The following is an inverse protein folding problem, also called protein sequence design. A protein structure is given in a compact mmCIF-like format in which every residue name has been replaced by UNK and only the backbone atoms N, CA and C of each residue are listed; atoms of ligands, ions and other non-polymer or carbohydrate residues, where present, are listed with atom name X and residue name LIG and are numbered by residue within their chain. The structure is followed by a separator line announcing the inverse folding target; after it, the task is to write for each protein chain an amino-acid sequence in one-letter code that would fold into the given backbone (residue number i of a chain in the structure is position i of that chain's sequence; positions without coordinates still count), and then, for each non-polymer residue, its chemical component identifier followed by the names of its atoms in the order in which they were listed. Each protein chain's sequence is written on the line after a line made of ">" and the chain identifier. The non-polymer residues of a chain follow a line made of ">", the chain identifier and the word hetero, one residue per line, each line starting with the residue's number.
data_IF_508800765230
#
_entry.id   IF_508800765230
#
_cell.length_a   1.000
_cell.length_b   1.000
_cell.length_c   1.000
_cell.angle_alpha   90.00
_cell.angle_beta   90.00
_cell.angle_gamma   90.00
#
_symmetry.space_group_name_H-M   'P 1'
#
loop_
_entity.id
_entity.type
_entity.pdbx_description
1 polymer ?
#
# COMPACT_ATOMS: atom_id res chain seq x y z
N UNK A 1 -5.68 31.19 2.83
CA UNK A 1 -6.27 30.43 3.70
C UNK A 1 -7.47 31.25 4.77
N UNK A 2 -8.71 31.08 5.12
CA UNK A 2 -9.21 31.51 6.52
C UNK A 2 -9.89 30.16 7.34
N UNK A 3 -9.92 30.30 8.50
CA UNK A 3 -10.08 29.17 9.51
C UNK A 3 -10.67 29.81 10.84
N UNK A 4 -11.96 29.11 11.04
CA UNK A 4 -12.85 29.75 12.37
C UNK A 4 -12.56 28.40 13.02
N UNK A 5 -12.27 28.79 14.45
CA UNK A 5 -12.49 27.77 15.32
C UNK A 5 -13.56 28.28 16.08
N UNK A 6 -14.48 27.28 16.67
CA UNK A 6 -15.58 28.08 17.98
C UNK A 6 -15.48 26.72 18.89
N UNK A 7 -15.66 27.20 20.50
CA UNK A 7 -15.91 26.25 21.69
C UNK A 7 -16.89 26.81 22.60
N UNK A 8 -17.75 25.86 23.07
CA UNK A 8 -18.49 26.88 24.15
C UNK A 8 -18.51 25.35 25.29
N UNK A 9 -18.19 25.74 25.96
CA UNK A 9 -18.13 25.02 27.07
C UNK A 9 -17.18 24.04 27.64
N UNK A 10 -16.12 23.97 26.87
CA UNK A 10 -15.32 22.96 26.00
C UNK A 10 -15.91 21.59 25.89
N UNK A 11 -17.22 21.68 25.25
CA UNK A 11 -18.08 20.64 25.51
C UNK A 11 -18.48 20.48 24.21
N UNK A 12 -18.49 21.69 23.11
CA UNK A 12 -18.89 21.83 22.05
C UNK A 12 -17.93 22.23 20.78
N UNK A 13 -17.48 21.92 19.99
CA UNK A 13 -16.37 22.43 19.21
C UNK A 13 -16.48 22.20 17.86
N UNK A 14 -16.71 23.04 17.14
CA UNK A 14 -16.82 23.63 15.82
C UNK A 14 -15.20 24.24 15.19
N UNK A 15 -15.02 23.79 13.47
CA UNK A 15 -13.51 24.48 13.15
C UNK A 15 -14.34 24.53 11.66
N UNK A 16 -14.10 25.70 10.86
CA UNK A 16 -14.90 25.78 9.46
C UNK A 16 -13.05 26.55 8.82
N UNK A 17 -12.99 25.65 7.54
CA UNK A 17 -11.15 26.12 7.05
C UNK A 17 -11.92 26.28 6.00
N UNK A 18 -11.60 27.15 5.01
CA UNK A 18 -11.44 27.51 3.41
C UNK A 18 -10.03 27.46 3.14
N UNK A 19 -9.44 26.89 2.66
CA UNK A 19 -8.23 27.16 1.54
C UNK A 19 -8.47 26.86 0.10
N UNK A 20 -7.58 28.10 -0.88
CA UNK A 20 -7.25 28.26 -1.68
C UNK A 20 -5.62 28.30 -2.67
N UNK A 21 -6.04 27.40 -2.97
CA UNK A 21 -4.50 26.60 -3.91
C UNK A 21 -4.55 27.46 -5.08
N UNK A 22 -2.99 27.21 -5.72
CA UNK A 22 -2.83 28.00 -6.86
C UNK A 22 -1.59 26.85 -7.38
N UNK A 23 -1.50 26.30 -8.58
CA UNK A 23 -0.42 25.46 -9.30
C UNK A 23 -0.46 25.90 -11.00
N UNK A 24 0.81 26.21 -10.91
CA UNK A 24 1.44 26.56 -12.39
C UNK A 24 1.23 25.14 -13.43
N UNK A 25 1.09 24.04 -12.41
CA UNK A 25 1.15 22.27 -13.38
C UNK A 25 -0.49 22.84 -14.15
N UNK A 26 -1.33 23.15 -14.22
CA UNK A 26 -2.76 23.61 -14.82
C UNK A 26 -2.58 25.18 -15.97
N UNK A 27 -3.64 24.68 -16.95
CA UNK A 27 -3.78 25.75 -17.52
C UNK A 27 -4.46 26.94 -16.61
N UNK A 28 -4.42 28.27 -17.85
CA UNK A 28 -5.04 29.22 -16.63
C UNK A 28 -6.08 29.15 -16.14
N UNK A 29 -7.44 28.56 -16.75
CA UNK A 29 -8.27 28.27 -16.02
C UNK A 29 -8.53 27.76 -14.98
N UNK A 30 -7.88 26.02 -15.25
CA UNK A 30 -8.17 25.60 -13.58
C UNK A 30 -6.65 25.51 -12.42
N UNK A 31 -6.01 26.95 -12.46
CA UNK A 31 -4.95 26.88 -11.82
C UNK A 31 -5.14 27.05 -10.39
N UNK A 32 -6.43 27.46 -9.93
CA UNK A 32 -6.91 27.00 -8.49
C UNK A 32 -7.80 26.62 -8.20
N UNK A 33 -7.67 25.49 -7.31
CA UNK A 33 -8.33 25.03 -6.30
C UNK A 33 -9.17 25.52 -4.89
N UNK A 34 -10.16 25.22 -4.81
CA UNK A 34 -10.64 26.12 -3.63
C UNK A 34 -11.36 24.79 -2.55
N UNK A 35 -11.06 24.36 -1.69
CA UNK A 35 -10.85 22.93 -0.83
C UNK A 35 -11.74 23.57 0.73
N UNK A 36 -12.61 23.76 0.83
CA UNK A 36 -13.41 23.97 2.20
C UNK A 36 -13.57 22.57 3.20
N UNK A 37 -13.15 22.77 4.20
CA UNK A 37 -13.50 21.75 5.00
C UNK A 37 -14.35 22.26 6.58
N UNK A 38 -15.24 21.29 7.42
CA UNK A 38 -16.19 21.46 8.44
C UNK A 38 -15.60 20.41 9.09
N UNK A 39 -15.51 20.39 10.72
CA UNK A 39 -15.62 19.59 11.69
C UNK A 39 -16.04 19.90 13.02
N UNK A 40 -16.82 19.06 13.47
CA UNK A 40 -17.85 19.47 14.88
C UNK A 40 -16.87 17.67 16.08
N UNK A 41 -16.87 18.73 17.24
CA UNK A 41 -16.83 17.44 18.50
C UNK A 41 -17.49 18.33 19.38
N UNK A 42 -18.20 16.69 20.27
CA UNK A 42 -19.09 17.39 21.03
C UNK A 42 -18.26 16.08 22.50
N UNK A 43 -17.94 17.11 23.54
CA UNK A 43 -17.52 16.31 24.72
C UNK A 43 -18.66 15.73 25.74
N UNK A 44 -18.81 14.59 25.63
CA UNK A 44 -19.77 13.56 26.02
C UNK A 44 -19.91 14.19 27.64
N UNK A 45 -18.72 14.37 28.03
CA UNK A 45 -18.20 13.61 28.95
C UNK A 45 -18.43 14.90 30.00
N UNK A 46 -18.49 15.99 29.63
CA UNK A 46 -18.28 17.26 29.82
C UNK A 46 -19.98 17.70 30.29
N UNK A 47 -20.80 16.73 30.01
CA UNK A 47 -22.46 16.69 30.35
C UNK A 47 -22.51 16.50 30.98
N UNK A 48 -23.80 17.20 32.11
CA UNK A 48 -24.85 17.04 33.25
C UNK A 48 -24.68 15.60 33.79
N UNK A 49 -25.40 14.98 32.60
CA UNK A 49 -25.67 13.30 32.39
C UNK A 49 -24.76 12.41 32.45
N UNK A 50 -23.52 12.95 32.45
CA UNK A 50 -22.24 11.67 32.58
C UNK A 50 -21.75 11.70 33.53
N UNK A 51 -22.06 12.84 35.08
CA UNK A 51 -21.55 13.11 36.20
C UNK A 51 -21.63 11.25 37.13
N UNK A 52 -22.65 11.00 37.25
CA UNK A 52 -22.51 9.68 37.83
C UNK A 52 -21.21 8.78 37.14
N UNK A 53 -21.06 8.77 35.70
CA UNK A 53 -20.23 7.65 35.34
C UNK A 53 -18.69 8.30 35.11
N UNK A 54 -18.05 9.67 36.29
CA UNK A 54 -17.09 9.83 35.56
C UNK A 54 -16.34 9.46 36.54
N UNK A 55 -16.51 8.32 37.63
CA UNK A 55 -15.00 7.61 38.22
C UNK A 55 -14.61 6.76 37.37
N UNK A 56 -15.45 6.08 35.88
CA UNK A 56 -15.16 4.86 35.12
C UNK A 56 -14.71 5.87 34.05
N UNK A 57 -15.62 6.52 33.37
CA UNK A 57 -15.12 7.37 32.21
C UNK A 57 -14.67 8.66 32.25
N UNK A 58 -13.37 8.71 31.85
CA UNK A 58 -12.80 9.80 31.84
C UNK A 58 -12.90 10.92 31.47
N UNK A 59 -13.15 10.74 29.46
CA UNK A 59 -13.24 11.43 28.56
C UNK A 59 -14.02 10.77 27.58
N UNK A 60 -15.13 11.27 26.55
CA UNK A 60 -15.56 10.55 25.91
C UNK A 60 -16.23 11.87 25.10
N UNK A 61 -15.79 11.43 23.72
CA UNK A 61 -16.09 12.87 22.93
C UNK A 61 -16.20 12.37 21.31
N UNK A 62 -17.36 12.70 20.84
CA UNK A 62 -18.19 12.00 19.65
C UNK A 62 -16.96 13.18 18.36
N UNK A 63 -16.83 12.96 17.45
CA UNK A 63 -16.24 14.12 16.13
C UNK A 63 -17.06 13.47 14.95
N UNK A 64 -17.49 14.73 14.50
CA UNK A 64 -17.81 14.43 12.43
C UNK A 64 -16.84 15.35 12.09
N UNK A 65 -16.52 15.28 10.80
CA UNK A 65 -15.82 15.92 10.11
C UNK A 65 -16.35 15.80 8.38
N UNK A 66 -16.18 16.69 7.57
CA UNK A 66 -16.15 16.96 6.06
C UNK A 66 -15.05 17.61 5.69
N UNK A 67 -14.22 17.37 4.61
CA UNK A 67 -13.43 18.02 4.29
C UNK A 67 -13.17 17.83 2.80
N UNK A 68 -12.40 18.63 1.82
CA UNK A 68 -12.42 18.76 0.05
C UNK A 68 -10.46 18.40 0.46
N UNK A 69 -9.90 17.77 -0.35
CA UNK A 69 -8.66 17.86 -0.53
C UNK A 69 -8.17 18.29 -2.00
N UNK A 70 -6.98 18.90 -2.60
CA UNK A 70 -6.62 18.92 -4.24
C UNK A 70 -5.25 18.23 -4.06
N UNK A 71 -5.61 17.41 -5.28
CA UNK A 71 -3.86 17.11 -5.55
C UNK A 71 -3.32 17.72 -7.23
N UNK A 72 -1.94 17.79 -6.99
CA UNK A 72 -1.91 17.52 -8.02
C UNK A 72 -0.50 17.31 -8.42
N UNK A 73 -0.14 15.88 -7.78
CA UNK A 73 0.69 14.88 -7.84
C UNK A 73 0.85 14.21 -8.98
N UNK A 74 1.42 13.46 -9.35
CA UNK A 74 1.40 11.91 -10.44
C UNK A 74 1.93 12.91 -11.85
N UNK A 75 1.75 13.80 -12.28
CA UNK A 75 1.78 14.55 -13.65
C UNK A 75 3.26 15.13 -13.88
N UNK A 76 3.77 15.41 -15.17
CA UNK A 76 4.84 16.23 -14.98
C UNK A 76 4.19 17.64 -15.08
N UNK A 77 5.12 18.56 -14.57
CA UNK A 77 4.52 20.63 -14.81
C UNK A 77 4.26 20.72 -16.06
N UNK A 78 4.00 19.91 -17.40
CA UNK A 78 4.06 20.92 -18.21
C UNK A 78 2.80 19.87 -18.80
N UNK A 79 2.07 18.92 -18.47
CA UNK A 79 1.54 17.92 -18.66
C UNK A 79 0.34 18.54 -19.60
N UNK A 80 -0.26 19.63 -19.18
CA UNK A 80 -1.39 20.55 -19.99
C UNK A 80 -0.93 21.10 -21.32
N UNK A 81 0.28 21.13 -22.04
CA UNK A 81 0.59 21.51 -22.64
C UNK A 81 1.42 20.27 -23.91
N UNK A 82 1.10 19.96 -25.29
CA UNK A 82 2.19 19.46 -25.98
C UNK A 82 3.22 19.20 -25.67
N UNK A 83 3.78 18.33 -25.56
CA UNK A 83 5.17 17.85 -25.88
C UNK A 83 5.91 17.17 -26.96
N UNK A 84 7.36 17.04 -26.96
CA UNK A 84 7.90 16.92 -28.64
C UNK A 84 8.72 15.76 -27.45
N UNK A 85 8.86 14.34 -28.07
CA UNK A 85 10.01 14.13 -27.66
C UNK A 85 11.10 13.67 -28.79
N UNK A 86 12.56 13.82 -27.83
CA UNK A 86 13.64 12.92 -29.27
C UNK A 86 13.61 11.88 -29.10
N UNK A 87 13.61 11.15 -30.47
CA UNK A 87 14.10 9.87 -30.40
C UNK A 87 16.00 9.50 -31.11
N UNK A 88 16.20 8.70 -30.75
CA UNK A 88 17.30 8.06 -32.22
C UNK A 88 16.45 7.75 -33.30
N UNK A 89 16.64 7.49 -34.33
CA UNK A 89 16.31 6.85 -35.69
C UNK A 89 16.77 5.31 -35.52
N UNK A 90 16.39 4.12 -36.37
CA UNK A 90 16.80 2.90 -36.00
C UNK A 90 18.11 3.29 -37.37
N UNK A 91 19.46 2.87 -37.16
CA UNK A 91 20.07 3.25 -38.01
C UNK A 91 19.82 1.70 -38.53
N UNK A 92 19.25 1.92 -40.20
CA UNK A 92 19.61 0.75 -41.21
C UNK A 92 21.13 0.33 -41.53
N UNK A 93 21.03 -0.75 -41.55
CA UNK A 93 22.46 -0.76 -42.33
C UNK A 93 22.81 -0.41 -43.72
N UNK A 94 23.60 0.57 -43.79
CA UNK A 94 24.46 1.33 -44.76
C UNK A 94 24.49 2.97 -44.49
N UNK A 95 23.45 3.31 -43.07
CA UNK A 95 23.26 4.72 -43.09
C UNK A 95 24.06 4.99 -41.80
N UNK A 96 25.50 5.82 -42.42
CA UNK A 96 27.04 6.62 -41.47
C UNK A 96 26.10 7.46 -40.60
N UNK A 97 25.17 8.14 -40.38
CA UNK A 97 24.42 9.09 -39.67
C UNK A 97 23.19 8.66 -38.81
N UNK A 98 23.69 8.68 -37.21
CA UNK A 98 22.95 8.77 -36.44
C UNK A 98 21.77 10.26 -35.95
N UNK A 99 20.72 9.87 -36.71
CA UNK A 99 19.74 10.76 -36.91
C UNK A 99 18.48 11.03 -35.76
N UNK A 100 18.51 11.80 -35.42
CA UNK A 100 17.51 12.82 -34.35
C UNK A 100 16.01 12.97 -35.14
N UNK A 101 15.06 12.08 -34.76
CA UNK A 101 14.28 12.21 -35.25
C UNK A 101 13.33 12.91 -33.97
N UNK A 102 12.20 14.09 -34.06
CA UNK A 102 11.50 14.50 -33.54
C UNK A 102 10.19 14.35 -33.83
N UNK A 103 9.71 13.46 -32.62
CA UNK A 103 8.11 13.55 -32.61
C UNK A 103 7.52 14.10 -31.71
N UNK A 104 5.89 14.16 -31.97
CA UNK A 104 4.73 14.51 -31.02
C UNK A 104 5.04 13.48 -29.71
N UNK A 105 5.03 13.83 -28.45
CA UNK A 105 5.35 12.89 -27.15
C UNK A 105 4.23 13.01 -26.30
N UNK A 106 3.16 14.03 -26.00
CA UNK A 106 1.90 13.93 -25.25
C UNK A 106 0.85 14.98 -26.07
N UNK A 107 -0.17 14.75 -26.05
CA UNK A 107 -0.98 15.75 -26.85
C UNK A 107 -1.63 16.98 -25.39
N UNK A 108 -1.54 17.85 -26.05
CA UNK A 108 -2.21 18.84 -24.91
C UNK A 108 -3.29 19.05 -24.29
N UNK A 109 -3.57 18.90 -23.34
CA UNK A 109 -5.11 18.98 -22.51
C UNK A 109 -4.84 20.28 -21.58
N UNK A 110 -5.67 21.11 -21.76
CA UNK A 110 -5.68 22.63 -21.16
C UNK A 110 -6.55 22.81 -20.26
N UNK A 111 -7.96 21.58 -20.60
CA UNK A 111 -8.61 21.62 -19.23
C UNK A 111 -8.81 20.65 -17.99
N UNK A 112 -6.78 20.20 -17.84
CA UNK A 112 -6.58 19.33 -16.92
C UNK A 112 -6.58 19.90 -15.47
N UNK A 113 -7.20 19.55 -14.59
CA UNK A 113 -7.83 20.06 -13.37
C UNK A 113 -7.21 19.55 -12.30
N UNK A 114 -6.99 19.85 -10.77
CA UNK A 114 -7.16 19.40 -9.42
C UNK A 114 -7.85 18.19 -9.27
N UNK A 115 -7.08 16.57 -9.19
CA UNK A 115 -7.69 15.75 -8.47
C UNK A 115 -8.07 15.87 -7.17
N UNK A 116 -9.41 16.10 -6.93
CA UNK A 116 -10.04 16.07 -6.33
C UNK A 116 -10.73 15.00 -5.07
N UNK A 117 -10.50 15.09 -3.60
CA UNK A 117 -10.48 13.81 -2.50
C UNK A 117 -11.45 14.42 -1.83
N UNK A 118 -12.81 14.10 -1.34
CA UNK A 118 -13.76 14.35 -0.50
C UNK A 118 -14.26 13.45 0.14
N UNK A 119 -13.63 14.11 1.66
CA UNK A 119 -13.82 12.82 2.60
C UNK A 119 -14.73 13.48 3.70
N UNK A 120 -15.27 11.86 4.59
CA UNK A 120 -16.11 12.25 5.56
C UNK A 120 -15.41 11.02 6.84
N UNK A 121 -15.28 11.57 7.65
CA UNK A 121 -14.97 11.31 9.09
C UNK A 121 -16.00 10.91 10.49
N UNK A 122 -16.11 10.03 11.15
CA UNK A 122 -16.87 10.17 12.13
C UNK A 122 -16.06 8.89 13.28
N UNK A 123 -15.85 9.80 14.15
CA UNK A 123 -14.65 9.22 15.35
C UNK A 123 -15.38 9.23 16.70
N UNK A 124 -14.99 8.22 17.74
CA UNK A 124 -15.01 8.10 19.22
C UNK A 124 -13.52 8.02 19.36
N UNK A 125 -13.49 9.09 20.60
CA UNK A 125 -12.71 8.81 21.81
C UNK A 125 -13.21 8.42 23.04
N UNK A 126 -12.37 7.62 24.15
CA UNK A 126 -13.22 7.19 24.91
C UNK A 126 -11.75 6.78 25.59
N UNK A 127 -11.95 7.91 27.19
CA UNK A 127 -10.72 7.08 27.89
C UNK A 127 -11.53 7.37 29.26
N UNK A 128 -11.02 6.47 29.91
CA UNK A 128 -11.62 5.28 31.56
C UNK A 128 -10.36 5.00 32.12
N UNK A 129 -10.84 4.77 33.28
CA UNK A 129 -10.41 4.34 34.74
C UNK A 129 -8.88 5.44 35.07
N UNK A 130 -8.97 6.65 34.96
CA UNK A 130 -8.15 7.29 34.93
C UNK A 130 -7.02 7.83 34.15
N UNK A 131 -7.63 7.53 33.27
CA UNK A 131 -6.77 7.56 31.76
C UNK A 131 -5.73 6.37 31.62
N UNK A 132 -5.97 5.25 32.63
CA UNK A 132 -5.59 4.29 32.63
C UNK A 132 -6.24 3.07 30.80
N UNK A 133 -7.20 3.29 30.44
CA UNK A 133 -7.68 2.74 29.20
C UNK A 133 -8.13 4.01 28.43
N UNK A 134 -7.21 4.14 27.27
CA UNK A 134 -7.95 4.77 26.37
C UNK A 134 -8.09 3.76 24.88
N UNK A 135 -9.36 4.27 24.30
CA UNK A 135 -9.72 3.53 22.78
C UNK A 135 -10.29 4.66 22.04
N UNK A 136 -9.86 4.19 20.08
CA UNK A 136 -10.52 5.66 19.37
C UNK A 136 -10.99 4.36 18.38
N UNK A 137 -12.14 4.79 17.77
CA UNK A 137 -12.71 4.35 16.52
C UNK A 137 -12.70 5.63 15.68
N UNK A 138 -12.48 5.54 14.81
CA UNK A 138 -12.51 5.99 13.37
C UNK A 138 -13.09 5.17 12.12
N UNK A 139 -14.46 5.72 11.40
CA UNK A 139 -14.45 5.77 10.35
C UNK A 139 -14.78 6.50 9.06
N UNK A 140 -14.56 6.23 8.19
CA UNK A 140 -14.07 7.22 7.00
C UNK A 140 -14.94 6.32 5.24
N UNK A 141 -15.31 7.72 5.06
CA UNK A 141 -15.50 7.05 3.35
C UNK A 141 -14.70 8.49 2.67
N UNK A 142 -14.16 7.98 1.93
CA UNK A 142 -13.48 8.69 1.09
C UNK A 142 -13.80 8.76 -0.65
N UNK A 143 -14.19 9.75 -1.15
CA UNK A 143 -14.19 9.77 -2.90
C UNK A 143 -13.22 10.57 -3.29
N UNK A 144 -12.34 10.31 -4.25
CA UNK A 144 -11.68 10.66 -5.12
C UNK A 144 -12.20 10.78 -6.27
N UNK A 145 -12.05 11.39 -7.23
CA UNK A 145 -13.06 12.09 -8.21
C UNK A 145 -11.71 12.93 -9.48
N UNK A 146 -11.86 12.87 -10.65
CA UNK A 146 -10.97 13.84 -11.28
C UNK A 146 -9.33 12.87 -11.14
N UNK A 147 -9.49 11.69 -11.29
CA UNK A 147 -8.17 11.11 -11.14
C UNK A 147 -7.45 11.33 -12.22
N UNK A 148 -6.12 11.69 -12.58
CA UNK A 148 -4.74 11.76 -13.65
C UNK A 148 -4.83 10.76 -13.97
N UNK A 149 -4.92 10.75 -14.84
CA UNK A 149 -4.76 9.50 -15.85
C UNK A 149 -4.21 9.70 -17.21
N UNK A 150 -3.19 8.83 -17.55
CA UNK A 150 -2.28 8.80 -19.24
C UNK A 150 -3.28 7.74 -19.58
N UNK A 151 -3.95 8.28 -20.63
CA UNK A 151 -4.73 7.86 -21.83
C UNK A 151 -3.97 7.32 -23.04
N UNK A 152 -3.83 5.94 -23.66
CA UNK A 152 -3.77 5.81 -24.64
C UNK A 152 -4.72 6.16 -25.54
N UNK A 153 -4.03 6.80 -26.80
CA UNK A 153 -5.12 7.30 -27.64
C UNK A 153 -5.27 5.86 -28.99
N UNK A 154 -6.13 5.76 -29.68
CA UNK A 154 -5.93 4.91 -31.08
C UNK A 154 -4.84 5.00 -31.73
N UNK A 155 -4.15 3.73 -31.86
CA UNK A 155 -2.91 3.97 -32.82
C UNK A 155 -2.82 4.67 -33.70
N UNK A 156 -3.95 5.60 -34.63
CA UNK A 156 -3.77 6.13 -35.47
C UNK A 156 -3.71 7.89 -35.62
N UNK A 157 -3.53 7.62 -34.23
CA UNK A 157 -3.90 9.26 -33.66
C UNK A 157 -2.02 9.19 -32.87
N UNK A 158 -1.78 10.71 -33.80
CA UNK A 158 -0.32 11.27 -32.79
C UNK A 158 -0.67 12.27 -32.06
N UNK A 159 -0.10 12.55 -30.79
CA UNK A 159 0.68 11.94 -30.18
C UNK A 159 -0.56 10.68 -29.55
N UNK A 160 0.21 9.83 -29.18
CA UNK A 160 -0.49 8.53 -28.91
C UNK A 160 -0.83 8.19 -27.34
N UNK A 161 -1.08 9.15 -26.71
CA UNK A 161 -1.42 9.41 -25.40
C UNK A 161 -1.57 10.96 -24.90
N UNK A 162 -2.80 10.59 -23.97
CA UNK A 162 -2.88 12.29 -23.02
C UNK A 162 -3.04 12.31 -21.65
N UNK A 163 -2.50 13.19 -20.98
CA UNK A 163 -3.49 12.90 -19.50
C UNK A 163 -4.38 13.22 -19.55
N UNK A 164 -5.14 13.08 -18.50
CA UNK A 164 -7.00 13.67 -18.26
C UNK A 164 -7.34 13.27 -17.01
N UNK A 165 -8.02 14.17 -16.80
CA UNK A 165 -8.89 13.72 -15.54
C UNK A 165 -9.87 12.84 -15.50
N UNK A 166 -9.89 11.40 -15.45
CA UNK A 166 -10.72 10.76 -16.05
C UNK A 166 -10.68 9.35 -15.17
N UNK A 167 -10.97 9.66 -14.04
CA UNK A 167 -11.55 8.39 -13.56
C UNK A 167 -12.01 8.81 -11.55
N UNK A 168 -12.62 7.76 -11.17
CA UNK A 168 -13.35 8.21 -9.52
C UNK A 168 -13.00 6.68 -8.52
N UNK A 169 -12.54 6.77 -7.72
CA UNK A 169 -12.05 6.02 -6.46
C UNK A 169 -12.90 6.20 -5.52
N UNK A 170 -13.42 4.72 -4.90
CA UNK A 170 -13.84 5.32 -3.32
C UNK A 170 -12.98 4.58 -2.60
N UNK A 171 -12.23 4.85 -1.05
CA UNK A 171 -12.03 4.35 0.06
C UNK A 171 -12.69 4.45 1.10
N UNK A 172 -13.20 3.22 1.76
CA UNK A 172 -13.64 3.54 2.81
C UNK A 172 -13.17 2.55 4.06
N UNK A 173 -13.55 2.71 5.12
CA UNK A 173 -12.84 2.12 6.32
C UNK A 173 -13.10 2.42 7.97
N UNK A 174 -12.81 1.28 8.94
CA UNK A 174 -12.56 1.64 10.10
C UNK A 174 -11.15 1.27 10.43
N UNK A 175 -10.54 2.26 11.76
CA UNK A 175 -9.58 2.34 12.33
C UNK A 175 -9.61 1.91 13.76
N UNK A 176 -9.06 1.58 14.84
CA UNK A 176 -9.22 1.34 16.20
C UNK A 176 -8.42 1.49 16.37
N UNK A 177 -7.76 1.98 18.15
CA UNK A 177 -6.98 2.51 18.69
C UNK A 177 -6.73 2.14 20.00
N UNK A 178 -6.23 1.34 20.34
CA UNK A 178 -6.25 0.55 21.91
C UNK A 178 -5.03 1.21 22.87
N UNK A 179 -4.93 2.05 23.92
CA UNK A 179 -3.99 2.30 24.80
C UNK A 179 -3.92 1.65 25.83
N UNK A 180 -3.32 1.05 26.59
CA UNK A 180 -3.74 0.50 28.25
C UNK A 180 -2.81 1.06 29.31
N UNK A 181 -2.63 0.96 30.40
CA UNK A 181 -1.69 0.80 31.33
C UNK A 181 -2.42 -0.08 31.98
N UNK A 182 -1.85 -1.61 31.77
CA UNK A 182 -1.99 -2.95 32.35
C UNK A 182 -1.46 -2.70 34.18
N UNK A 183 -0.68 -2.76 34.51
CA UNK A 183 0.02 -2.48 35.57
C UNK A 183 1.07 -1.17 35.69
N UNK A 184 0.53 -0.37 37.45
CA UNK A 184 1.24 0.58 37.43
C UNK A 184 1.99 0.12 38.64
N UNK A 185 3.00 0.35 39.10
CA UNK A 185 4.26 0.17 40.22
C UNK A 185 5.27 0.48 39.85
N UNK A 186 5.98 -1.04 40.28
CA UNK A 186 7.11 -0.97 40.36
C UNK A 186 7.69 -1.88 39.57
N UNK A 187 6.52 -2.75 38.90
CA UNK A 187 6.37 -3.07 37.43
C UNK A 187 5.75 -2.71 36.41
N UNK A 188 5.60 -2.65 35.55
CA UNK A 188 4.62 -1.38 34.72
C UNK A 188 4.38 -2.30 33.29
N UNK A 189 3.70 -2.58 32.82
CA UNK A 189 2.71 -2.53 31.54
C UNK A 189 2.49 -1.87 30.76
N UNK A 190 2.96 -1.32 29.75
CA UNK A 190 1.89 -0.68 28.67
C UNK A 190 1.48 -1.60 27.42
N UNK A 191 0.48 -1.42 26.78
CA UNK A 191 0.01 -2.34 25.56
C UNK A 191 -0.45 -0.29 24.56
N UNK A 192 0.21 -0.65 23.66
CA UNK A 192 -0.33 0.47 22.57
C UNK A 192 -0.84 -0.88 21.44
N UNK A 193 -1.90 -0.89 20.37
CA UNK A 193 -2.87 -1.86 20.04
C UNK A 193 -3.64 -0.82 18.27
N UNK A 194 -3.16 -1.37 17.00
CA UNK A 194 -4.08 -0.32 16.21
C UNK A 194 -4.21 -1.38 15.67
N UNK A 195 -5.57 -1.54 14.49
CA UNK A 195 -5.93 -2.31 13.79
C UNK A 195 -7.00 -1.38 12.79
N UNK A 196 -6.45 -1.74 11.38
CA UNK A 196 -7.39 -1.11 10.16
C UNK A 196 -7.81 -1.62 9.30
N UNK A 197 -8.84 -1.24 8.98
CA UNK A 197 -9.72 -2.09 7.79
C UNK A 197 -10.04 -0.96 6.72
N UNK A 198 -9.52 -1.52 5.24
CA UNK A 198 -10.12 -0.32 4.15
C UNK A 198 -10.35 -1.36 3.27
N UNK A 199 -11.37 -0.45 2.26
CA UNK A 199 -11.85 -1.17 1.29
C UNK A 199 -11.43 -0.42 -0.14
N UNK A 200 -10.90 -0.50 -1.53
CA UNK A 200 -10.59 0.36 -1.90
C UNK A 200 -11.46 -0.21 -2.89
N UNK A 201 -12.04 0.53 -3.91
CA UNK A 201 -13.15 0.47 -5.26
C UNK A 201 -12.80 1.05 -6.52
N UNK A 202 -12.18 1.19 -7.24
CA UNK A 202 -12.60 2.02 -8.39
C UNK A 202 -13.52 2.00 -8.87
N UNK A 203 -14.21 2.87 -9.25
CA UNK A 203 -15.95 3.48 -9.18
C UNK A 203 -16.34 3.79 -10.71
N UNK A 204 -14.82 4.57 -11.66
CA UNK A 204 -15.53 5.03 -12.76
C UNK A 204 -13.89 4.84 -13.39
N UNK A 205 -14.43 4.79 -14.67
CA UNK A 205 -12.52 5.09 -15.61
C UNK A 205 -13.32 5.68 -17.08
N UNK A 206 -12.50 6.55 -17.83
CA UNK A 206 -13.17 7.27 -18.66
C UNK A 206 -13.40 6.42 -19.85
N UNK A 207 -12.66 6.81 -20.93
CA UNK A 207 -12.81 6.23 -22.22
C UNK A 207 -12.26 4.74 -22.19
N UNK A 208 -11.50 4.54 -21.72
CA UNK A 208 -10.54 3.36 -21.92
C UNK A 208 -11.61 2.34 -20.39
N UNK A 209 -12.41 1.39 -20.38
CA UNK A 209 -12.22 1.13 -19.36
C UNK A 209 -11.86 -0.41 -17.99
N UNK A 210 -10.71 -0.05 -19.21
CA UNK A 210 -9.69 -1.16 -18.75
C UNK A 210 -8.43 -1.17 -19.06
N UNK A 211 -6.94 -1.44 -18.01
CA UNK A 211 -6.12 -1.01 -18.25
C UNK A 211 -4.91 -2.02 -17.76
N UNK A 212 -3.72 -2.63 -18.21
CA UNK A 212 -3.11 -3.94 -18.01
C UNK A 212 -1.90 -2.91 -17.57
N UNK A 213 -0.80 -3.41 -16.60
CA UNK A 213 0.00 -2.58 -15.36
C UNK A 213 1.15 -3.85 -15.08
N UNK A 214 2.35 -3.63 -14.69
CA UNK A 214 3.06 -4.66 -14.42
C UNK A 214 3.36 -5.85 -15.66
N UNK A 215 4.21 -5.29 -16.75
CA UNK A 215 4.10 -5.98 -17.54
C UNK A 215 5.67 -7.59 -17.15
N UNK A 216 5.63 -8.79 -17.55
CA UNK A 216 6.85 -9.69 -16.90
C UNK A 216 7.94 -9.74 -18.29
N UNK A 217 8.52 -9.93 -17.89
CA UNK A 217 9.87 -10.41 -18.88
C UNK A 217 9.53 -11.35 -19.58
N UNK A 218 9.40 -12.37 -18.64
CA UNK A 218 9.31 -13.69 -19.12
C UNK A 218 8.02 -13.67 -20.11
N UNK A 219 6.62 -14.33 -19.26
CA UNK A 219 5.97 -13.80 -20.01
C UNK A 219 5.06 -12.80 -21.21
N UNK A 220 5.74 -11.76 -20.95
CA UNK A 220 5.46 -11.01 -22.02
C UNK A 220 3.94 -9.94 -21.79
N UNK A 221 2.99 -10.66 -20.55
CA UNK A 221 2.19 -10.33 -19.98
C UNK A 221 2.30 -9.28 -19.33
N UNK A 222 0.78 -8.67 -18.72
CA UNK A 222 0.89 -7.48 -17.69
C UNK A 222 -0.12 -8.52 -16.54
N UNK A 223 0.29 -8.15 -15.37
CA UNK A 223 -0.01 -9.14 -14.25
C UNK A 223 -1.26 -8.32 -13.34
N UNK A 224 -0.97 -7.42 -13.51
CA UNK A 224 -2.28 -6.32 -12.85
C UNK A 224 -3.16 -5.65 -13.95
N UNK A 225 -4.52 -5.80 -13.41
CA UNK A 225 -5.70 -5.05 -14.33
C UNK A 225 -6.46 -3.94 -13.12
N UNK A 226 -6.08 -2.92 -13.83
CA UNK A 226 -7.51 -1.55 -13.56
C UNK A 226 -8.45 -1.57 -14.49
N UNK A 227 -9.82 -1.89 -13.82
CA UNK A 227 -11.12 -1.95 -14.19
C UNK A 227 -12.11 -1.53 -13.32
N UNK A 228 -12.91 -0.90 -13.54
CA UNK A 228 -14.38 -0.50 -13.19
C UNK A 228 -14.48 -1.49 -12.11
N UNK A 229 -15.29 -1.28 -10.75
CA UNK A 229 -15.71 -2.22 -9.93
C UNK A 229 -14.72 -3.13 -8.80
N UNK A 230 -13.18 -2.85 -9.54
CA UNK A 230 -12.12 -3.93 -8.73
C UNK A 230 -11.48 -2.89 -8.07
N UNK A 231 -10.79 -3.20 -6.93
CA UNK A 231 -9.55 -2.55 -6.26
C UNK A 231 -8.41 -2.56 -7.14
N UNK A 232 -7.78 -1.69 -6.83
CA UNK A 232 -6.03 -1.58 -7.06
C UNK A 232 -5.36 -2.31 -6.35
N UNK A 233 -4.30 -3.14 -7.64
CA UNK A 233 -3.67 -3.92 -7.28
C UNK A 233 -4.35 -5.45 -7.70
N UNK A 234 -5.54 -5.58 -8.17
CA UNK A 234 -5.99 -6.64 -8.44
C UNK A 234 -5.31 -7.68 -9.65
N UNK A 235 -4.67 -8.67 -9.67
CA UNK A 235 -4.00 -9.44 -10.16
C UNK A 235 -4.66 -10.34 -11.19
N UNK A 236 -4.20 -10.50 -12.46
CA UNK A 236 -5.08 -10.43 -13.63
C UNK A 236 -3.60 -11.72 -14.31
N UNK A 237 -5.08 -12.70 -14.83
CA UNK A 237 -3.96 -14.25 -15.88
C UNK A 237 -5.13 -15.35 -16.14
N UNK A 238 -4.45 -16.23 -15.93
CA UNK A 238 -5.34 -17.59 -16.02
C UNK A 238 -5.29 -18.06 -15.14
N UNK A 239 -6.09 -19.62 -14.65
CA UNK A 239 -6.65 -20.28 -13.71
C UNK A 239 -5.78 -21.70 -14.39
N UNK A 240 -4.93 -21.86 -13.23
CA UNK A 240 -4.10 -22.79 -13.63
C UNK A 240 -4.45 -24.20 -12.64
N UNK A 241 -5.13 -25.40 -13.58
CA UNK A 241 -5.30 -26.42 -12.63
C UNK A 241 -4.19 -27.40 -12.35
N UNK A 242 -2.91 -27.08 -12.88
CA UNK A 242 -1.97 -28.18 -11.94
C UNK A 242 -1.26 -28.69 -13.70
N UNK A 243 0.02 -29.41 -13.39
CA UNK A 243 0.48 -30.00 -14.41
C UNK A 243 -0.14 -31.27 -14.93
N UNK A 244 -0.52 -31.67 -16.16
CA UNK A 244 -0.77 -32.40 -16.97
C UNK A 244 0.28 -33.55 -16.75
N UNK A 245 -0.54 -34.82 -16.09
CA UNK A 245 0.44 -36.05 -15.77
C UNK A 245 1.13 -37.15 -17.01
N UNK A 246 0.26 -36.58 -18.62
CA UNK A 246 0.81 -37.29 -19.41
C UNK A 246 1.88 -36.31 -20.13
N UNK A 247 1.20 -35.39 -20.76
CA UNK A 247 1.85 -34.21 -21.45
C UNK A 247 2.83 -33.01 -20.67
N UNK A 248 2.86 -33.14 -19.22
CA UNK A 248 4.27 -32.16 -18.40
C UNK A 248 3.82 -30.93 -18.37
N UNK A 249 2.80 -30.66 -19.29
CA UNK A 249 2.40 -28.71 -19.39
C UNK A 249 1.57 -28.57 -18.56
N UNK A 250 1.37 -27.39 -18.37
CA UNK A 250 0.22 -26.85 -17.46
C UNK A 250 -1.17 -26.97 -18.15
N UNK A 251 -2.04 -27.10 -17.19
CA UNK A 251 -3.78 -27.02 -17.39
C UNK A 251 -4.05 -25.76 -17.39
N UNK A 252 -4.57 -25.41 -18.18
CA UNK A 252 -5.07 -23.93 -17.64
C UNK A 252 -6.33 -23.64 -18.43
N UNK A 253 -7.54 -23.29 -17.31
CA UNK A 253 -8.55 -22.90 -17.65
C UNK A 253 -8.99 -22.76 -18.67
N UNK A 254 -10.04 -23.25 -19.62
CA UNK A 254 -11.13 -22.27 -20.40
C UNK A 254 -12.05 -22.06 -19.91
N UNK A 255 -12.24 -20.73 -19.90
CA UNK A 255 -13.17 -19.61 -19.65
C UNK A 255 -14.73 -19.70 -20.33
N UNK A 256 -14.12 -19.59 -21.12
CA UNK A 256 -15.26 -19.23 -22.47
C UNK A 256 -15.90 -20.60 -23.27
N UNK A 257 -15.24 -21.95 -23.21
CA UNK A 257 -15.96 -22.53 -23.42
C UNK A 257 -15.55 -23.28 -25.02
N UNK A 258 -14.58 -22.27 -25.40
CA UNK A 258 -14.29 -22.53 -27.05
C UNK A 258 -13.13 -23.61 -27.65
N UNK A 259 -12.69 -24.09 -26.77
CA UNK A 259 -11.54 -25.27 -26.65
C UNK A 259 -9.99 -24.78 -27.13
N UNK A 260 -9.42 -23.61 -26.83
CA UNK A 260 -8.95 -23.61 -27.01
C UNK A 260 -8.23 -22.69 -25.57
N UNK A 261 -6.70 -22.06 -25.64
CA UNK A 261 -6.66 -21.36 -24.21
C UNK A 261 -5.82 -19.89 -24.86
N UNK A 262 -6.56 -18.58 -24.42
CA UNK A 262 -6.26 -17.55 -25.28
C UNK A 262 -6.22 -16.35 -24.48
N UNK A 263 -6.67 -15.09 -24.74
CA UNK A 263 -6.48 -13.84 -23.96
C UNK A 263 -7.84 -13.63 -23.18
N UNK A 264 -8.90 -14.31 -23.73
CA UNK A 264 -10.42 -14.23 -22.96
C UNK A 264 -10.32 -14.97 -21.97
N UNK A 265 -9.50 -16.24 -21.69
CA UNK A 265 -9.38 -17.09 -20.29
C UNK A 265 -9.17 -16.34 -19.49
N UNK A 266 -8.39 -15.51 -19.39
CA UNK A 266 -7.65 -14.30 -18.52
C UNK A 266 -8.84 -13.74 -17.61
N UNK A 267 -8.33 -14.05 -16.11
CA UNK A 267 -9.78 -13.21 -14.93
C UNK A 267 -8.70 -12.97 -14.03
N UNK A 268 -9.45 -12.09 -12.73
CA UNK A 268 -9.15 -11.68 -11.90
C UNK A 268 -8.57 -13.17 -10.90
N UNK A 269 -7.36 -13.03 -10.48
CA UNK A 269 -6.72 -14.23 -9.34
C UNK A 269 -6.55 -13.56 -8.23
N UNK A 270 -6.80 -12.48 -7.64
CA UNK A 270 -6.95 -12.02 -6.25
C UNK A 270 -6.09 -10.55 -5.88
N UNK A 271 -5.81 -10.25 -5.56
CA UNK A 271 -5.56 -8.93 -4.71
C UNK A 271 -4.31 -8.40 -3.97
N UNK A 272 -3.67 -7.58 -3.85
CA UNK A 272 -2.89 -7.05 -3.24
C UNK A 272 -2.97 -6.04 -1.65
N UNK A 273 -4.45 -6.10 -2.22
CA UNK A 273 -4.98 -5.09 -1.10
C UNK A 273 -5.04 -5.87 0.17
N UNK A 274 -4.43 -5.93 1.70
CA UNK A 274 -5.36 -6.42 2.91
C UNK A 274 -6.49 -6.27 2.99
N UNK A 275 -7.21 -6.97 3.82
CA UNK A 275 -8.83 -7.36 4.66
C UNK A 275 -8.22 -6.14 5.60
N UNK A 276 -7.19 -6.50 6.94
CA UNK A 276 -6.77 -5.72 7.47
C UNK A 276 -5.34 -5.84 7.75
N UNK A 277 -5.12 -4.54 8.43
CA UNK A 277 -3.31 -4.48 8.95
C UNK A 277 -3.44 -4.25 10.29
N UNK A 278 -2.88 -4.38 11.81
CA UNK A 278 -3.01 -4.15 12.77
C UNK A 278 -1.05 -4.48 12.93
N UNK A 279 -0.73 -3.77 14.21
CA UNK A 279 0.36 -3.56 14.61
C UNK A 279 0.13 -3.42 16.38
N UNK A 280 1.00 -4.07 17.50
CA UNK A 280 0.89 -3.96 18.61
C UNK A 280 2.21 -3.39 19.07
N UNK A 281 2.51 -2.80 19.90
CA UNK A 281 3.68 -2.54 20.82
C UNK A 281 3.39 -2.78 22.55
N UNK A 282 4.03 -3.46 22.99
CA UNK A 282 4.40 -3.62 24.71
C UNK A 282 5.59 -3.18 25.08
N UNK A 283 4.76 -2.57 26.16
CA UNK A 283 6.56 -1.65 26.80
C UNK A 283 6.26 -2.27 28.22
N UNK A 284 7.32 -2.66 28.95
CA UNK A 284 7.62 -3.26 30.11
C UNK A 284 8.50 -2.74 30.65
N UNK A 285 8.75 -2.07 31.64
CA UNK A 285 9.79 -1.52 32.68
C UNK A 285 9.83 -2.10 33.97
N UNK A 286 10.83 -2.47 34.23
CA UNK A 286 11.14 -2.96 36.06
C UNK A 286 12.57 -2.75 36.29
N UNK A 287 12.58 -1.69 37.06
CA UNK A 287 14.19 -1.83 38.39
C UNK A 287 15.05 -0.83 37.33
N UNK A 288 14.91 -0.06 36.34
CA UNK A 288 15.87 0.90 35.85
C UNK A 288 15.97 -0.25 34.10
N UNK A 289 15.21 -1.50 33.69
CA UNK A 289 15.17 -2.23 32.68
C UNK A 289 13.81 -1.80 31.62
N UNK A 290 13.80 -1.57 30.68
CA UNK A 290 12.49 -0.94 29.79
C UNK A 290 13.21 -2.23 28.43
N UNK A 291 11.66 -3.07 28.23
CA UNK A 291 11.56 -3.69 27.26
C UNK A 291 10.90 -3.79 26.43
N UNK A 292 10.82 -3.21 25.13
CA UNK A 292 9.33 -2.69 24.55
C UNK A 292 9.85 -3.56 23.07
N UNK A 293 8.28 -4.32 22.32
CA UNK A 293 8.57 -5.31 22.05
C UNK A 293 7.03 -4.98 20.61
N UNK A 294 7.31 -4.32 19.30
CA UNK A 294 6.81 -4.38 18.21
C UNK A 294 6.72 -5.38 17.38
N UNK A 295 5.02 -5.83 16.96
CA UNK A 295 4.60 -6.51 15.96
C UNK A 295 3.79 -5.78 15.71
N UNK A 296 4.03 -5.86 13.67
CA UNK A 296 3.22 -5.85 12.75
C UNK A 296 2.57 -6.81 11.70
N UNK A 297 1.26 -6.88 12.02
CA UNK A 297 0.88 -7.65 10.66
C UNK A 297 -0.04 -7.18 9.47
N UNK A 298 0.04 -7.88 8.61
CA UNK A 298 -1.00 -7.48 7.25
C UNK A 298 -1.88 -9.15 7.05
N UNK A 299 -2.94 -9.03 6.69
CA UNK A 299 -3.87 -10.62 6.41
C UNK A 299 -4.73 -10.22 5.57
N UNK A 300 -4.70 -11.12 4.73
CA UNK A 300 -5.76 -11.78 3.07
C UNK A 300 -5.09 -10.88 2.34
N UNK A 301 -4.19 -10.00 2.13
CA UNK A 301 -3.16 -9.90 1.09
C UNK A 301 -2.85 -11.36 0.05
N UNK A 302 -2.49 -10.85 -1.32
CA UNK A 302 -1.91 -11.72 -2.22
C UNK A 302 -0.54 -11.32 -2.54
N UNK A 303 0.37 -12.11 -2.81
CA UNK A 303 1.39 -11.35 -3.89
C UNK A 303 1.52 -11.98 -5.06
N UNK A 304 1.93 -11.48 -6.18
CA UNK A 304 1.84 -12.17 -7.30
C UNK A 304 3.27 -12.24 -7.60
N UNK A 305 4.07 -13.33 -7.66
CA UNK A 305 5.33 -13.73 -7.16
C UNK A 305 5.72 -13.81 -8.62
N UNK A 306 6.71 -12.94 -9.04
CA UNK A 306 6.48 -13.03 -10.48
C UNK A 306 8.41 -13.37 -10.64
N UNK A 307 9.00 -13.40 -9.61
CA UNK A 307 10.33 -13.88 -9.38
C UNK A 307 10.08 -15.30 -10.17
N UNK A 308 9.26 -16.26 -9.36
CA UNK A 308 9.05 -17.72 -9.92
C UNK A 308 8.61 -18.05 -11.30
N UNK A 309 7.94 -17.25 -12.02
CA UNK A 309 8.15 -17.32 -13.49
C UNK A 309 9.38 -17.55 -14.05
N UNK A 310 10.87 -16.52 -13.57
CA UNK A 310 11.65 -16.35 -14.02
C UNK A 310 12.68 -17.85 -13.49
N UNK A 311 12.85 -18.20 -12.10
CA UNK A 311 12.97 -18.77 -11.63
C UNK A 311 12.63 -20.71 -11.91
N UNK A 312 11.70 -21.05 -11.98
CA UNK A 312 10.84 -22.09 -12.49
C UNK A 312 10.26 -22.57 -14.09
N UNK A 313 10.70 -20.88 -14.93
CA UNK A 313 10.31 -21.45 -16.36
C UNK A 313 11.06 -22.33 -16.99
N UNK A 314 12.69 -22.89 -16.81
CA UNK A 314 12.90 -23.63 -17.72
C UNK A 314 12.81 -23.44 -19.12
N UNK A 315 12.96 -22.41 -19.09
CA UNK A 315 12.67 -22.17 -20.93
C UNK A 315 14.19 -21.25 -21.18
N UNK A 316 15.27 -20.95 -20.67
CA UNK A 316 16.37 -20.39 -21.11
C UNK A 316 17.76 -20.77 -20.07
N UNK A 317 19.12 -20.06 -20.10
CA UNK A 317 19.92 -20.54 -19.29
C UNK A 317 20.35 -19.90 -18.32
N UNK A 318 19.57 -18.88 -17.55
CA UNK A 318 19.36 -18.57 -16.30
C UNK A 318 19.53 -19.37 -15.21
N UNK A 319 19.94 -19.10 -14.22
CA UNK A 319 19.79 -20.05 -12.54
C UNK A 319 17.93 -20.36 -12.05
N UNK A 320 18.20 -21.43 -12.11
CA UNK A 320 16.36 -21.96 -11.59
C UNK A 320 16.49 -22.26 -9.86
N UNK A 321 15.77 -22.06 -9.82
CA UNK A 321 15.08 -22.99 -8.27
C UNK A 321 15.30 -24.22 -8.21
N UNK A 322 15.42 -24.71 -6.85
CA UNK A 322 15.82 -26.52 -6.75
C UNK A 322 14.57 -27.07 -7.07
N UNK A 323 13.57 -26.31 -6.94
CA UNK A 323 12.22 -26.63 -7.18
C UNK A 323 12.13 -27.85 -8.39
N UNK A 324 12.80 -26.88 -9.44
CA UNK A 324 12.86 -27.44 -10.60
C UNK A 324 13.65 -28.50 -11.02
N UNK A 325 13.83 -29.62 -9.87
CA UNK A 325 14.57 -30.80 -9.68
C UNK A 325 13.09 -31.69 -9.55
N UNK A 326 12.22 -31.08 -9.27
CA UNK A 326 10.56 -31.87 -8.98
C UNK A 326 9.53 -31.92 -10.73
N UNK A 327 10.74 -31.41 -11.71
CA UNK A 327 9.84 -31.25 -13.10
C UNK A 327 9.20 -32.65 -13.43
N UNK A 328 7.98 -32.32 -13.47
CA UNK A 328 7.47 -33.73 -14.71
C UNK A 328 8.74 -34.48 -15.89
N UNK A 329 9.13 -35.45 -15.81
CA UNK A 329 9.96 -35.65 -16.58
C UNK A 329 9.58 -37.00 -17.34
N UNK A 330 8.31 -37.70 -17.03
CA UNK A 330 7.95 -38.73 -17.85
C UNK A 330 6.43 -38.97 -18.17
N UNK A 331 5.57 -39.39 -18.96
CA UNK A 331 4.18 -39.73 -18.80
C UNK A 331 3.79 -40.58 -17.61
N UNK A 332 2.25 -40.27 -17.14
CA UNK A 332 2.03 -40.61 -15.58
C UNK A 332 2.83 -39.93 -14.04
N UNK A 333 3.52 -39.09 -14.12
CA UNK A 333 4.29 -38.44 -13.66
C UNK A 333 3.52 -37.63 -12.68
N UNK A 334 2.95 -37.53 -11.20
CA UNK A 334 2.32 -36.35 -10.59
C UNK A 334 3.67 -35.38 -10.11
N UNK A 335 3.45 -34.14 -10.75
CA UNK A 335 4.26 -33.07 -10.18
C UNK A 335 3.43 -31.84 -10.34
N UNK A 336 3.92 -30.54 -9.30
CA UNK A 336 3.49 -29.02 -9.54
C UNK A 336 4.34 -28.44 -10.55
N UNK A 337 5.63 -29.20 -10.76
CA UNK A 337 6.17 -28.48 -12.05
C UNK A 337 5.94 -28.91 -12.94
N UNK A 338 6.20 -28.16 -13.93
CA UNK A 338 5.78 -28.65 -15.55
C UNK A 338 7.43 -29.15 -16.85
N UNK A 339 7.00 -29.68 -17.54
CA UNK A 339 8.30 -30.00 -17.99
C UNK A 339 9.14 -28.74 -18.91
N UNK A 340 10.32 -28.82 -18.77
CA UNK A 340 11.51 -28.15 -20.01
C UNK A 340 10.66 -27.52 -21.07
N UNK A 341 11.38 -26.49 -21.62
CA UNK A 341 11.29 -25.84 -22.77
C UNK A 341 10.38 -25.29 -23.25
N UNK A 342 8.98 -25.81 -22.39
CA UNK A 342 7.87 -24.97 -23.16
C UNK A 342 7.03 -23.45 -22.29
N UNK A 343 7.26 -22.61 -23.06
CA UNK A 343 7.16 -20.72 -22.96
C UNK A 343 5.28 -20.79 -22.61
N UNK A 344 4.55 -21.71 -22.91
CA UNK A 344 3.12 -21.51 -22.45
C UNK A 344 3.33 -21.99 -21.29
N UNK A 345 3.85 -22.54 -20.86
CA UNK A 345 4.12 -22.64 -18.88
C UNK A 345 4.12 -21.78 -18.09
N UNK A 346 4.40 -20.77 -19.08
CA UNK A 346 5.14 -19.39 -17.87
C UNK A 346 4.17 -18.09 -18.00
N UNK A 347 3.02 -18.53 -18.47
CA UNK A 347 1.43 -17.58 -18.45
C UNK A 347 1.28 -16.93 -17.13
N UNK A 348 1.44 -15.70 -16.77
CA UNK A 348 0.45 -14.93 -15.99
C UNK A 348 -0.24 -15.46 -15.01
N UNK A 349 -0.43 -16.47 -13.88
CA UNK A 349 -1.54 -17.43 -13.61
C UNK A 349 -1.92 -17.53 -12.00
N UNK A 350 -2.83 -17.86 -12.06
CA UNK A 350 -2.82 -18.36 -10.18
C UNK A 350 -1.68 -19.41 -9.42
N UNK A 351 -0.93 -20.23 -10.47
CA UNK A 351 0.15 -21.06 -9.81
C UNK A 351 1.44 -19.82 -8.96
N UNK A 352 1.42 -18.51 -9.88
CA UNK A 352 2.27 -17.62 -8.93
C UNK A 352 1.56 -16.43 -8.17
N UNK A 353 0.44 -16.89 -7.70
CA UNK A 353 -0.32 -16.52 -6.35
C UNK A 353 -0.67 -16.29 -4.99
N UNK A 354 0.42 -16.09 -4.50
CA UNK A 354 0.20 -16.68 -3.03
C UNK A 354 -0.02 -15.46 -2.06
N UNK A 355 -0.23 -16.01 -0.65
CA UNK A 355 -0.77 -15.63 0.14
C UNK A 355 0.22 -14.90 1.03
N UNK A 356 -0.18 -13.44 0.62
CA UNK A 356 0.78 -12.39 1.38
C UNK A 356 0.55 -11.97 2.85
N UNK A 357 -0.29 -12.87 3.38
CA UNK A 357 -0.24 -12.69 4.96
C UNK A 357 0.87 -12.97 5.88
N UNK A 358 1.67 -11.85 7.21
CA UNK A 358 2.56 -12.35 7.53
C UNK A 358 1.83 -11.06 9.34
N UNK A 359 2.73 -11.56 10.19
CA UNK A 359 3.09 -11.10 11.42
C UNK A 359 4.57 -11.36 11.82
N UNK A 360 5.22 -10.11 12.01
CA UNK A 360 6.54 -9.89 12.29
C UNK A 360 6.96 -8.94 13.73
N UNK A 361 7.90 -9.79 14.11
CA UNK A 361 8.60 -9.17 15.44
C UNK A 361 8.99 -8.26 14.55
N UNK A 362 8.76 -7.13 14.46
CA UNK A 362 9.53 -5.66 13.98
C UNK A 362 10.60 -5.10 14.69
N UNK A 363 10.37 -4.69 15.84
CA UNK A 363 11.49 -3.93 16.39
C UNK A 363 10.75 -4.57 18.10
N UNK A 364 12.48 -5.26 18.48
CA UNK A 364 12.65 -5.34 20.14
C UNK A 364 13.56 -4.59 20.94
N UNK A 365 13.33 -3.78 21.73
CA UNK A 365 14.81 -2.61 22.15
C UNK A 365 14.55 -3.11 23.83
N UNK A 366 15.47 -3.75 24.36
CA UNK A 366 15.96 -3.71 25.73
C UNK A 366 16.84 -2.38 25.79
N UNK A 367 16.27 -1.88 27.13
CA UNK A 367 17.80 -0.46 27.67
C UNK A 367 17.86 -0.78 28.78
N UNK A 368 18.22 -0.31 29.53
CA UNK A 368 18.70 -0.21 31.18
C UNK A 368 19.32 2.09 31.10
N UNK A 369 18.35 2.44 32.13
CA UNK A 369 18.15 3.63 32.54
C UNK A 369 19.60 3.24 34.31
N UNK A 370 20.47 4.03 34.15
CA UNK A 370 21.09 3.78 35.29
C UNK A 370 20.86 4.76 36.26
N UNK A 371 20.65 4.38 37.47
CA UNK A 371 20.62 5.32 39.02
C UNK A 371 21.33 6.47 38.90
N UNK A 372 20.51 7.57 38.88
CA UNK A 372 21.22 8.68 39.48
C UNK A 372 22.02 8.36 40.32
N UNK A 373 22.12 8.22 41.42
CA UNK A 373 23.12 7.88 42.61
C UNK A 373 24.75 7.17 42.01
N UNK A 374 24.70 6.82 40.62
CA UNK A 374 26.20 6.13 40.00
C UNK A 374 26.60 7.91 39.44
N UNK A 375 25.25 8.37 38.59
CA UNK A 375 25.47 9.30 37.43
C UNK A 375 25.78 10.97 38.13
N UNK A 376 25.41 10.81 39.44
CA UNK A 376 25.80 12.21 39.97
C UNK A 376 27.30 12.35 40.57
N UNK A 377 27.80 10.99 40.35
CA UNK A 377 29.42 11.06 40.62
C UNK A 377 29.75 11.39 39.48
N UNK A 378 29.44 10.95 38.29
CA UNK A 378 30.90 11.35 37.32
C UNK A 378 29.88 12.53 35.98
N UNK A 379 28.76 13.30 37.18
CA UNK A 379 28.38 14.67 36.67
C UNK A 379 27.61 14.20 35.64
N UNK A 380 26.87 13.11 35.25
CA UNK A 380 25.71 12.95 34.17
C UNK A 380 24.14 12.74 34.96
N UNK A 381 23.44 13.71 34.33
CA UNK A 381 22.03 14.01 34.57
C UNK A 381 21.10 12.62 33.77
N UNK A 382 21.45 12.10 33.07
CA UNK A 382 20.98 10.95 32.65
C UNK A 382 22.24 9.84 32.07
N UNK A 383 22.04 8.77 31.79
CA UNK A 383 22.74 7.42 31.04
C UNK A 383 21.50 6.21 30.79
N UNK A 384 21.51 6.37 29.94
CA UNK A 384 20.96 4.84 29.37
C UNK A 384 21.79 4.12 28.43
N UNK A 385 21.63 2.56 28.30
CA UNK A 385 22.22 1.86 27.40
C UNK A 385 21.11 1.08 26.92
N UNK A 386 21.34 0.67 25.44
CA UNK A 386 20.16 0.02 24.84
C UNK A 386 20.78 -0.68 23.66
N UNK A 387 19.70 -2.08 23.31
CA UNK A 387 19.96 -2.50 22.38
C UNK A 387 18.95 -3.08 21.56
N UNK A 388 18.80 -3.01 20.45
CA UNK A 388 17.31 -2.58 19.23
C UNK A 388 17.89 -3.92 18.52
N UNK A 389 17.05 -4.75 18.22
CA UNK A 389 16.83 -5.61 17.02
C UNK A 389 15.66 -5.61 16.50
N UNK A 390 15.77 -5.20 14.89
CA UNK A 390 14.56 -5.06 13.85
C UNK A 390 14.82 -6.13 13.24
N UNK A 391 13.17 -6.28 12.38
CA UNK A 391 13.36 -7.57 11.62
C UNK A 391 13.12 -8.73 11.80
N UNK A 392 12.83 -9.53 13.47
CA UNK A 392 13.94 -10.23 13.63
C UNK A 392 13.59 -11.65 13.28
N UNK A 393 11.97 -11.66 13.23
CA UNK A 393 11.18 -12.81 12.58
C UNK A 393 9.75 -12.18 12.17
N UNK A 394 9.69 -13.05 11.00
CA UNK A 394 8.43 -13.13 9.92
C UNK A 394 7.64 -14.37 10.34
N UNK A 395 6.48 -14.76 10.57
CA UNK A 395 5.11 -15.83 10.27
C UNK A 395 5.00 -15.52 8.75
N UNK A 396 4.81 -16.17 7.85
CA UNK A 396 4.19 -16.24 6.79
C UNK A 396 4.25 -17.18 6.01
N UNK A 397 3.23 -17.52 5.09
CA UNK A 397 2.99 -18.64 4.07
C UNK A 397 3.52 -18.25 2.55
N UNK A 398 4.03 -17.27 2.47
CA UNK A 398 4.50 -16.48 1.26
C UNK A 398 6.08 -17.56 1.33
N UNK A 399 6.13 -17.47 0.16
CA UNK A 399 6.91 -18.47 -0.33
C UNK A 399 8.49 -17.79 -1.12
N UNK A 400 8.44 -16.09 -1.38
CA UNK A 400 9.49 -15.83 -1.32
C UNK A 400 10.29 -15.06 -0.25
N UNK A 401 11.10 -13.96 -0.48
CA UNK A 401 11.82 -13.60 0.23
C UNK A 401 11.42 -12.94 1.79
N UNK A 402 10.41 -12.02 1.41
CA UNK A 402 9.84 -10.86 2.27
C UNK A 402 8.06 -11.03 1.74
N UNK A 403 7.46 -10.99 2.56
CA UNK A 403 5.91 -10.52 2.27
C UNK A 403 5.28 -9.02 1.86
N UNK A 404 6.47 -8.20 2.64
CA UNK A 404 6.48 -6.96 2.48
C UNK A 404 7.05 -5.87 0.89
N UNK A 405 6.82 -6.63 0.11
CA UNK A 405 7.66 -6.62 -1.28
C UNK A 405 6.56 -6.12 -2.28
N UNK A 406 7.11 -5.23 -3.14
CA UNK A 406 6.81 -4.15 -4.57
C UNK A 406 8.15 -3.95 -5.42
N UNK A 407 7.91 -4.53 -6.16
CA UNK A 407 8.74 -4.38 -7.52
C UNK A 407 8.64 -3.44 -8.23
N UNK A 408 7.92 -2.58 -7.93
CA UNK A 408 6.77 -1.61 -8.62
C UNK A 408 6.60 -0.68 -7.75
N UNK A 409 7.65 -0.23 -6.85
CA UNK A 409 7.40 1.21 -6.08
C UNK A 409 7.49 2.28 -6.62
N UNK A 410 6.66 2.91 -5.91
CA UNK A 410 6.43 4.20 -6.50
C UNK A 410 4.93 4.05 -7.70
N UNK A 411 4.16 3.33 -8.32
CA UNK A 411 3.02 2.37 -8.69
C UNK A 411 2.10 2.29 -7.90
N UNK A 412 0.90 3.26 -7.76
CA UNK A 412 0.17 2.42 -6.71
C UNK A 412 -0.89 1.76 -7.27
N UNK A 413 -0.88 1.37 -8.49
CA UNK A 413 -1.58 0.54 -9.42
C UNK A 413 -1.05 -1.01 -8.98
N UNK A 414 0.73 -1.09 -10.01
CA UNK A 414 0.84 -2.47 -9.79
C UNK A 414 1.79 -2.69 -8.41
N UNK A 415 0.94 -2.82 -7.31
CA UNK A 415 1.25 -3.03 -5.65
C UNK A 415 1.33 -4.88 -5.67
N UNK A 416 1.77 -5.36 -4.68
CA UNK A 416 2.05 -6.59 -4.15
C UNK A 416 2.47 -7.56 -5.65
N UNK A 417 3.35 -6.49 -6.58
CA UNK A 417 4.29 -7.88 -6.97
C UNK A 417 5.53 -8.09 -6.97
N UNK A 418 5.91 -9.10 -6.29
CA UNK A 418 7.16 -9.54 -6.23
C UNK A 418 8.25 -10.10 -7.84
N UNK A 419 9.06 -9.10 -7.87
CA UNK A 419 10.17 -9.30 -8.89
C UNK A 419 11.86 -8.83 -8.64
N UNK A 420 12.17 -9.70 -8.51
CA UNK A 420 13.51 -9.65 -7.59
C UNK A 420 13.99 -8.42 -6.82
N UNK A 421 12.65 -8.72 -5.77
CA UNK A 421 13.00 -7.33 -4.62
C UNK A 421 13.57 -7.84 -3.40
N UNK A 422 14.42 -7.55 -3.36
CA UNK A 422 15.12 -7.43 -1.74
C UNK A 422 14.44 -7.19 -0.61
N UNK A 423 15.14 -8.45 0.18
CA UNK A 423 13.94 -8.36 1.02
C UNK A 423 14.71 -7.71 2.42
N UNK A 424 13.63 -7.33 3.42
CA UNK A 424 14.06 -6.29 4.05
C UNK A 424 15.26 -6.88 5.38
N UNK A 425 16.23 -5.99 5.63
CA UNK A 425 17.47 -6.92 6.44
C UNK A 425 16.97 -7.00 7.62
N UNK A 426 17.66 -7.72 8.56
CA UNK A 426 17.72 -8.10 10.02
C UNK A 426 18.80 -6.93 10.57
N UNK A 427 18.52 -6.17 11.54
CA UNK A 427 19.63 -5.60 12.12
C UNK A 427 19.34 -5.44 13.89
N UNK A 428 21.17 -5.44 14.55
CA UNK A 428 21.08 -5.22 15.72
C UNK A 428 21.49 -3.87 16.05
N UNK A 429 21.41 -3.12 16.74
CA UNK A 429 21.53 -1.67 16.88
C UNK A 429 22.27 -1.93 18.64
N UNK A 430 23.04 -1.00 18.65
CA UNK A 430 23.76 -0.92 20.27
C UNK A 430 24.07 0.92 20.08
N UNK A 431 23.33 1.37 21.49
CA UNK A 431 23.47 2.48 21.37
C UNK A 431 23.38 3.00 22.99
N UNK A 432 23.75 4.40 23.30
CA UNK A 432 23.89 5.10 24.66
C UNK A 432 23.23 6.63 24.12
N UNK A 433 22.65 6.75 24.80
CA UNK A 433 22.26 8.28 25.45
C UNK A 433 22.68 8.66 26.62
N UNK A 434 23.16 9.50 26.58
CA UNK A 434 24.43 10.78 27.83
C UNK A 434 23.35 12.10 27.62
N UNK A 435 23.20 12.24 28.55
CA UNK A 435 22.81 13.70 28.93
C UNK A 435 23.77 14.50 30.25
N UNK A 436 24.19 15.60 29.75
CA UNK A 436 25.25 16.04 31.19
C UNK A 436 24.72 17.30 31.85
#
# INVERSE_FOLDING_TARGET
>A
MARINYSYEDRYMLTATVRRDGSSRFGKKNRWGTFPSVSAGWRISGEKFMQPLQDIVTDLKLRAGWGMNGNQGGFGNYAYMASMSVSKLPVSEGNLYPGLAIKPGSAANKELTWEKTSQWNLGLDLTMFDSRLSFSVDAYYKKTTDLLLTVSLPENVVPSSVTRNDGEMVNKGMEFTLSSQNFKGNFQWNTDFNISFNRNKLTKLGLNKVYYYAEMYESKEKAVILKEGLPLGTFFGYISEGVDPETGDIIYRDLNGNGFIDPEDRTTLGNAQPKFIYGMTNTFSYAGFDLSVFLQGSQGNKIFNASRIDMEGMTDFRNQSVRVLDRWKRPGMITNVPRVGNTENNHNSSRFVEDGSYLRLKTVTLSYNFPKKWLNKIHLSRLQAYVTGQNLFTLTKYKGYDPEVNAFGGDSVAQGVDYGTYPQSRAVIFGLNVEF
#
